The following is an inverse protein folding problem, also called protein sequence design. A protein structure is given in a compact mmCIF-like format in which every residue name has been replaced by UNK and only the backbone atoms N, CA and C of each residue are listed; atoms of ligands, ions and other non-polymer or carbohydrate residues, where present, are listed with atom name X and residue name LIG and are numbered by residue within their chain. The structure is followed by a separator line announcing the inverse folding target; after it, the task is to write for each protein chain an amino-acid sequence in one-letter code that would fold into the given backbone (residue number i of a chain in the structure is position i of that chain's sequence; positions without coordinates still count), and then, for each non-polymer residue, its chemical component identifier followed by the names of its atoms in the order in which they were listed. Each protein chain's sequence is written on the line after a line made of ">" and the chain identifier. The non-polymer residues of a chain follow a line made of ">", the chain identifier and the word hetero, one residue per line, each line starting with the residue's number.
data_IF_736057176744
#
_entry.id   IF_736057176744
#
_cell.length_a   1.000
_cell.length_b   1.000
_cell.length_c   1.000
_cell.angle_alpha   90.00
_cell.angle_beta   90.00
_cell.angle_gamma   90.00
#
_symmetry.space_group_name_H-M   'P 1'
#
loop_
_entity.id
_entity.type
_entity.pdbx_description
1 polymer ?
#
# COMPACT_ATOMS: atom_id res chain seq x y z
N UNK A 1 4.48 7.22 10.04
CA UNK A 1 5.21 6.28 9.43
C UNK A 1 6.59 6.23 8.50
N UNK A 2 7.70 5.59 9.17
CA UNK A 2 9.14 5.97 8.66
C UNK A 2 9.79 5.06 7.73
N UNK A 3 10.36 4.98 6.97
CA UNK A 3 10.66 3.61 6.27
C UNK A 3 12.80 3.63 6.51
N UNK A 4 13.31 2.20 6.53
CA UNK A 4 14.76 2.25 6.39
C UNK A 4 15.62 3.41 6.27
N UNK A 5 16.54 3.52 6.55
CA UNK A 5 17.77 4.75 5.82
C UNK A 5 18.14 4.26 5.12
N UNK A 6 18.58 4.32 4.06
CA UNK A 6 19.65 4.24 2.68
C UNK A 6 20.45 3.90 3.55
N UNK A 7 21.49 5.44 3.84
CA UNK A 7 22.63 5.02 4.93
C UNK A 7 22.22 5.31 5.89
N UNK A 8 22.76 4.36 6.82
CA UNK A 8 22.49 4.49 8.65
C UNK A 8 23.46 5.12 8.76
N UNK A 9 24.31 5.30 8.37
CA UNK A 9 25.71 5.23 8.94
C UNK A 9 26.27 6.98 8.48
N UNK A 10 25.16 7.61 7.68
CA UNK A 10 25.45 8.80 7.68
C UNK A 10 25.89 10.19 8.69
N UNK A 11 27.00 10.17 8.64
CA UNK A 11 27.29 11.67 9.45
C UNK A 11 27.38 13.05 9.08
N UNK A 12 26.75 13.60 9.83
CA UNK A 12 26.90 15.05 9.17
C UNK A 12 28.73 15.70 8.75
N UNK A 13 28.81 16.18 7.36
CA UNK A 13 30.05 16.72 6.98
C UNK A 13 30.45 17.75 7.45
N UNK A 14 29.74 19.07 7.89
CA UNK A 14 30.27 20.25 8.55
C UNK A 14 29.14 20.56 8.88
N UNK A 15 29.48 21.70 10.03
CA UNK A 15 28.94 22.69 11.43
C UNK A 15 28.92 21.88 12.59
N UNK A 16 28.14 22.42 13.42
CA UNK A 16 28.28 22.16 15.27
C UNK A 16 28.02 20.73 15.22
N UNK A 17 27.43 19.97 14.77
CA UNK A 17 27.21 18.54 14.16
C UNK A 17 27.61 17.99 14.01
N UNK A 18 29.36 18.19 12.92
CA UNK A 18 29.78 17.42 12.26
C UNK A 18 30.58 16.13 13.31
N UNK A 19 30.15 15.17 12.55
CA UNK A 19 30.95 13.66 12.95
C UNK A 19 30.12 13.11 13.96
N UNK A 20 28.28 13.52 13.97
CA UNK A 20 27.44 12.98 14.59
C UNK A 20 26.63 12.17 13.30
N UNK A 21 25.98 11.56 13.85
CA UNK A 21 24.76 10.75 13.09
C UNK A 21 23.67 11.73 12.71
N UNK A 22 23.78 11.74 11.36
CA UNK A 22 22.34 12.98 10.30
C UNK A 22 21.20 12.07 10.32
N UNK A 23 20.94 10.83 10.20
CA UNK A 23 19.82 10.07 10.19
C UNK A 23 18.58 10.33 11.50
N UNK A 24 17.14 10.64 11.07
CA UNK A 24 16.47 10.00 12.31
C UNK A 24 16.62 8.42 12.78
N UNK A 25 16.69 8.24 14.13
CA UNK A 25 16.60 6.54 14.78
C UNK A 25 16.14 5.84 14.01
N UNK A 26 14.21 6.52 13.67
CA UNK A 26 13.60 5.76 13.70
C UNK A 26 13.07 5.79 11.61
N UNK A 27 13.92 6.13 11.14
CA UNK A 27 14.13 6.37 10.00
C UNK A 27 13.76 7.41 9.12
N UNK A 28 13.69 7.55 7.77
CA UNK A 28 13.41 8.90 6.82
C UNK A 28 12.15 8.54 6.44
N UNK A 29 11.79 9.53 5.81
CA UNK A 29 10.43 9.88 5.40
C UNK A 29 9.98 9.14 4.01
N UNK A 30 8.86 8.30 3.85
CA UNK A 30 8.84 7.55 2.91
C UNK A 30 8.78 8.61 1.41
N UNK A 31 8.90 9.53 1.32
CA UNK A 31 8.82 10.21 -0.07
C UNK A 31 7.42 10.28 -0.20
N UNK A 32 7.22 10.99 -1.32
CA UNK A 32 5.91 11.26 -2.19
C UNK A 32 5.13 9.99 -3.42
N UNK A 33 6.19 9.18 -3.83
CA UNK A 33 6.42 8.04 -4.17
C UNK A 33 5.90 6.54 -3.26
N UNK A 34 5.15 5.83 -3.81
CA UNK A 34 4.75 4.68 -2.98
C UNK A 34 4.80 3.49 -3.78
N UNK A 35 5.45 2.46 -3.65
CA UNK A 35 5.16 1.32 -4.78
C UNK A 35 4.64 0.18 -3.96
N UNK A 36 2.86 0.45 -3.90
CA UNK A 36 2.09 0.06 -3.69
C UNK A 36 1.40 -1.39 -4.26
N UNK A 37 0.84 -2.49 -4.13
CA UNK A 37 0.46 -3.72 -4.95
C UNK A 37 -0.79 -3.26 -5.31
N UNK A 38 -1.55 -3.59 -6.15
CA UNK A 38 -3.00 -2.81 -6.51
C UNK A 38 -3.97 -4.58 -5.62
N UNK A 39 -5.46 -4.21 -5.76
CA UNK A 39 -6.40 -5.52 -5.19
C UNK A 39 -6.22 -6.17 -6.94
N UNK A 40 -5.49 -7.18 -7.09
CA UNK A 40 -6.01 -8.27 -8.37
C UNK A 40 -6.95 -8.81 -7.95
N UNK A 41 -7.43 -10.22 -9.12
CA UNK A 41 -7.85 -11.05 -8.83
C UNK A 41 -7.43 -11.88 -7.48
N UNK A 42 -6.25 -12.28 -8.20
CA UNK A 42 -5.93 -13.21 -6.58
C UNK A 42 -5.29 -12.87 -5.49
N UNK A 43 -5.54 -11.31 -5.00
CA UNK A 43 -4.88 -10.87 -4.19
C UNK A 43 -5.78 -10.80 -3.08
N UNK A 44 -4.86 -11.18 -1.74
CA UNK A 44 -5.66 -11.50 -0.68
C UNK A 44 -6.85 -10.60 0.32
N UNK A 45 -6.66 -9.83 -0.49
CA UNK A 45 -7.83 -8.62 0.08
C UNK A 45 -9.18 -8.65 -0.71
N UNK A 46 -9.14 -8.82 -2.14
CA UNK A 46 -10.20 -8.86 -3.11
C UNK A 46 -11.03 -9.63 -2.65
N UNK A 47 -12.06 -8.48 -2.60
CA UNK A 47 -13.74 -8.75 -2.50
C UNK A 47 -14.50 -8.90 -3.93
N UNK A 48 -15.93 -7.93 -4.19
CA UNK A 48 -16.62 -8.08 -5.09
C UNK A 48 -16.39 -6.51 -5.48
N UNK A 49 -15.87 -5.60 -4.89
CA UNK A 49 -15.88 -4.20 -5.35
C UNK A 49 -14.62 -4.21 -6.78
N UNK A 50 -14.88 -3.95 -7.65
CA UNK A 50 -14.27 -3.87 -9.06
C UNK A 50 -12.47 -3.00 -8.93
N UNK A 51 -12.68 -1.75 -8.28
CA UNK A 51 -11.91 -0.96 -8.12
C UNK A 51 -11.47 -0.82 -6.74
N UNK A 52 -10.93 -1.87 -5.79
CA UNK A 52 -10.72 -1.46 -4.46
C UNK A 52 -9.10 -1.27 -4.31
N UNK A 53 -9.09 -0.36 -3.58
CA UNK A 53 -8.20 0.24 -3.04
C UNK A 53 -7.43 -1.01 -1.71
N UNK A 54 -6.25 -1.56 -1.82
CA UNK A 54 -5.65 -2.04 -0.95
C UNK A 54 -5.62 -0.92 0.39
N UNK A 55 -5.93 -2.01 1.37
CA UNK A 55 -5.75 -1.16 2.80
C UNK A 55 -4.56 -0.36 3.31
N UNK A 56 -3.61 -1.14 3.08
CA UNK A 56 -1.83 -0.47 3.02
C UNK A 56 -1.62 0.84 2.33
N UNK A 57 -2.66 1.03 0.81
CA UNK A 57 -2.21 2.80 0.87
C UNK A 57 -3.10 3.43 2.08
N UNK A 58 -4.30 3.02 2.31
CA UNK A 58 -5.19 3.97 3.39
C UNK A 58 -4.38 3.96 4.34
N UNK A 59 -3.68 2.56 5.46
CA UNK A 59 -3.36 2.55 6.36
C UNK A 59 -1.94 3.70 6.15
N UNK A 60 -1.30 3.89 5.63
CA UNK A 60 -0.41 5.32 5.95
C UNK A 60 -1.11 6.44 5.93
N UNK A 61 -2.03 7.12 5.06
CA UNK A 61 -2.86 7.73 5.39
C UNK A 61 -3.38 8.41 6.79
N UNK A 62 -4.28 7.33 7.39
CA UNK A 62 -4.91 6.97 8.30
C UNK A 62 -3.48 7.40 9.81
N UNK A 63 -2.20 6.62 9.55
CA UNK A 63 -1.19 6.86 10.64
C UNK A 63 -0.34 7.97 10.41
N UNK A 64 -0.60 8.91 9.21
CA UNK A 64 -0.10 10.56 8.97
C UNK A 64 -0.59 11.45 9.57
N UNK A 65 -1.73 10.90 9.12
CA UNK A 65 -3.05 12.27 9.44
C UNK A 65 -4.02 12.21 10.74
N UNK A 66 -3.94 11.24 11.36
CA UNK A 66 -4.57 11.27 12.48
C UNK A 66 -4.30 10.41 13.40
N UNK A 67 -4.77 11.07 15.20
CA UNK A 67 -4.09 10.34 16.60
C UNK A 67 -5.24 9.27 16.42
N UNK A 68 -4.66 8.42 17.87
CA UNK A 68 -5.61 7.20 18.47
C UNK A 68 -6.75 7.91 18.81
N UNK A 69 -8.02 7.23 17.89
CA UNK A 69 -8.92 7.66 18.66
C UNK A 69 -9.93 8.62 17.85
N UNK A 70 -9.59 9.18 16.92
CA UNK A 70 -10.08 10.41 15.65
C UNK A 70 -10.94 9.34 15.14
N UNK A 71 -11.74 9.81 14.20
CA UNK A 71 -12.64 9.75 13.64
C UNK A 71 -11.77 9.52 12.01
N UNK A 72 -11.95 8.29 11.50
CA UNK A 72 -12.04 8.85 10.02
C UNK A 72 -13.32 8.37 9.46
N UNK A 73 -13.65 9.34 8.39
CA UNK A 73 -15.04 9.67 7.67
C UNK A 73 -14.53 9.21 6.00
N UNK A 74 -14.90 8.37 5.40
CA UNK A 74 -14.93 8.35 3.79
C UNK A 74 -16.25 8.03 3.62
N UNK A 75 -16.77 8.96 2.65
CA UNK A 75 -17.97 9.43 2.25
C UNK A 75 -18.32 8.26 1.35
N UNK A 76 -16.99 7.86 0.74
CA UNK A 76 -17.20 6.89 -0.73
C UNK A 76 -16.48 5.01 -0.14
N UNK A 77 -17.10 5.01 0.78
CA UNK A 77 -16.75 4.03 1.87
C UNK A 77 -16.32 2.25 0.94
N UNK A 78 -17.39 2.05 0.06
CA UNK A 78 -17.25 1.04 -0.65
C UNK A 78 -17.20 -0.22 0.22
N UNK A 79 -16.11 -1.47 -0.20
CA UNK A 79 -16.25 -2.47 0.74
C UNK A 79 -15.56 -2.01 2.16
N UNK A 80 -14.83 -0.95 2.57
CA UNK A 80 -14.74 -0.66 3.55
C UNK A 80 -12.92 -0.50 3.62
N UNK A 81 -12.23 -0.19 2.95
CA UNK A 81 -10.62 -0.42 2.99
C UNK A 81 -10.31 0.99 3.80
N UNK A 82 -10.63 1.90 3.73
CA UNK A 82 -10.63 3.50 4.80
C UNK A 82 -11.17 2.63 6.49
N UNK A 83 -12.18 2.55 6.15
CA UNK A 83 -12.36 1.66 7.90
C UNK A 83 -11.68 0.88 8.25
N UNK A 84 -11.71 -0.19 7.56
CA UNK A 84 -10.23 -1.30 8.07
C UNK A 84 -9.26 -0.40 8.50
N UNK A 85 -8.25 0.44 7.87
CA UNK A 85 -7.08 1.03 8.13
C UNK A 85 -7.64 2.03 9.09
N UNK A 86 -8.54 2.47 9.82
CA UNK A 86 -8.68 3.34 10.71
C UNK A 86 -8.85 2.07 12.02
N UNK A 87 -9.83 1.26 12.32
CA UNK A 87 -10.15 0.60 13.07
C UNK A 87 -8.75 -0.73 13.57
N UNK A 88 -8.03 -0.59 12.62
CA UNK A 88 -7.03 -1.49 12.73
C UNK A 88 -5.77 -0.67 13.37
N UNK A 89 -5.91 0.66 13.71
CA UNK A 89 -4.68 1.46 14.23
C UNK A 89 -5.52 2.26 15.46
N UNK A 90 -6.92 1.64 16.38
CA UNK A 90 -7.75 2.27 17.12
C UNK A 90 -7.87 3.61 16.92
N UNK A 91 -8.81 3.93 15.77
CA UNK A 91 -9.67 4.93 15.22
C UNK A 91 -10.93 4.51 14.83
N UNK A 92 -11.88 5.05 15.35
CA UNK A 92 -13.19 5.17 14.66
C UNK A 92 -13.06 5.25 13.01
N UNK A 93 -14.52 4.72 12.80
CA UNK A 93 -14.70 4.80 11.20
C UNK A 93 -16.07 5.33 11.02
N UNK A 94 -16.59 6.02 10.02
CA UNK A 94 -17.37 6.60 9.46
C UNK A 94 -17.69 6.62 8.04
N UNK A 95 -18.61 6.05 7.55
CA UNK A 95 -18.27 6.25 5.88
C UNK A 95 -19.91 5.60 5.15
N UNK A 96 -20.46 6.19 4.25
CA UNK A 96 -21.56 5.48 3.30
C UNK A 96 -20.92 5.54 2.11
N UNK A 97 -21.97 4.86 0.92
CA UNK A 97 -21.96 4.08 -0.22
C UNK A 97 -23.53 3.69 -0.33
N UNK A 98 -23.52 3.83 -1.94
CA UNK A 98 -25.28 3.60 -2.71
C UNK A 98 -25.17 2.19 -2.62
N UNK A 99 -24.13 1.38 -2.75
CA UNK A 99 -24.21 -0.15 -2.98
C UNK A 99 -24.96 -0.97 -1.57
N UNK A 100 -25.86 -1.03 -1.18
CA UNK A 100 -25.75 -2.29 0.23
C UNK A 100 -24.99 -3.41 -0.18
N UNK A 101 -24.72 -3.70 -1.20
CA UNK A 101 -23.54 -5.09 -0.80
C UNK A 101 -22.35 -5.15 -0.75
N UNK A 102 -21.85 -3.86 -1.30
CA UNK A 102 -20.44 -3.57 -0.48
C UNK A 102 -20.42 -2.33 0.69
N UNK A 103 -21.68 -2.31 1.63
CA UNK A 103 -21.84 -1.65 2.85
C UNK A 103 -21.69 -3.24 3.56
N UNK A 104 -22.46 -4.50 3.47
CA UNK A 104 -22.71 -6.16 3.90
C UNK A 104 -20.79 -6.00 3.97
N UNK A 105 -20.31 -5.81 3.17
CA UNK A 105 -18.74 -6.56 2.99
C UNK A 105 -18.14 -5.86 3.87
N UNK A 106 -18.32 -4.46 3.84
CA UNK A 106 -17.67 -3.11 4.86
C UNK A 106 -17.32 -3.74 6.08
N UNK A 107 -18.98 -3.82 6.64
CA UNK A 107 -19.18 -4.25 7.88
C UNK A 107 -19.00 -5.76 8.39
N UNK A 108 -18.77 -6.62 7.64
CA UNK A 108 -17.77 -7.95 7.74
C UNK A 108 -16.44 -7.65 7.85
N UNK A 109 -15.74 -6.86 7.04
CA UNK A 109 -14.27 -6.73 6.79
C UNK A 109 -13.61 -6.21 8.19
N UNK A 110 -14.59 -4.70 8.72
CA UNK A 110 -14.60 -3.82 9.74
C UNK A 110 -14.35 -4.90 11.00
N UNK A 111 -15.53 -5.87 11.12
CA UNK A 111 -16.15 -6.80 12.35
C UNK A 111 -14.50 -7.60 12.66
N UNK A 112 -14.13 -8.25 11.25
CA UNK A 112 -12.90 -9.48 11.49
C UNK A 112 -11.64 -8.50 11.61
N UNK A 113 -11.30 -6.97 11.46
CA UNK A 113 -10.34 -6.12 11.97
C UNK A 113 -9.93 -5.90 12.59
N UNK A 114 -11.71 -5.62 14.01
CA UNK A 114 -11.78 -5.48 15.33
C UNK A 114 -11.20 -6.47 15.93
N UNK A 115 -11.21 -7.88 15.24
CA UNK A 115 -11.05 -9.05 16.26
C UNK A 115 -9.74 -9.66 15.66
N UNK A 116 -9.56 -8.89 15.10
CA UNK A 116 -7.60 -9.33 14.47
C UNK A 116 -7.52 -10.76 13.60
N UNK A 117 -8.70 -10.89 12.83
CA UNK A 117 -8.99 -12.07 11.98
C UNK A 117 -8.97 -11.49 9.98
N UNK A 118 -8.76 -10.05 10.10
CA UNK A 118 -8.76 -9.63 8.62
C UNK A 118 -7.51 -10.03 8.06
N UNK A 119 -7.85 -10.86 6.85
CA UNK A 119 -7.21 -11.02 5.77
C UNK A 119 -6.76 -9.98 4.92
N UNK A 120 -5.30 -9.44 5.53
CA UNK A 120 -4.87 -8.42 4.31
C UNK A 120 -3.02 -8.35 4.43
N UNK A 121 -2.85 -7.72 3.29
CA UNK A 121 -1.20 -7.40 3.14
C UNK A 121 -0.60 -6.64 4.33
N UNK A 122 0.13 -6.86 4.49
CA UNK A 122 0.87 -6.15 6.25
C UNK A 122 1.34 -4.55 5.48
N UNK A 123 1.38 -3.72 6.32
CA UNK A 123 2.06 -2.33 5.72
C UNK A 123 3.39 -2.35 5.86
N UNK A 124 4.37 -2.16 4.77
CA UNK A 124 5.24 -2.05 4.43
C UNK A 124 5.70 -3.87 4.11
N UNK A 125 4.92 -4.67 3.67
CA UNK A 125 5.37 -5.85 3.35
C UNK A 125 5.99 -5.48 1.85
N UNK A 126 7.13 -6.41 1.36
CA UNK A 126 7.91 -5.66 -0.10
C UNK A 126 7.37 -6.50 -1.07
N UNK A 127 7.82 -6.04 -2.06
CA UNK A 127 6.56 -6.25 -3.27
C UNK A 127 7.73 -7.32 -3.97
N UNK A 128 7.05 -8.58 -4.14
CA UNK A 128 7.36 -10.16 -5.11
C UNK A 128 8.32 -9.65 -5.95
N UNK A 129 9.71 -9.64 -5.66
CA UNK A 129 10.19 -10.43 -7.03
C UNK A 129 10.62 -11.19 -7.84
N UNK A 130 10.36 -11.02 -8.90
CA UNK A 130 10.29 -12.62 -9.25
C UNK A 130 11.72 -12.86 -9.71
N UNK A 131 12.79 -13.89 -9.49
CA UNK A 131 13.78 -15.04 -9.79
C UNK A 131 13.61 -14.53 -11.43
N UNK A 132 15.13 -14.91 -12.26
CA UNK A 132 15.36 -15.18 -13.54
C UNK A 132 14.96 -16.99 -13.46
N UNK A 133 14.42 -17.76 -12.59
CA UNK A 133 14.04 -18.94 -13.08
C UNK A 133 12.69 -18.78 -12.54
N UNK A 134 12.20 -17.94 -12.19
CA UNK A 134 10.45 -17.98 -12.04
C UNK A 134 9.81 -18.18 -13.60
N UNK A 135 9.09 -19.09 -13.16
CA UNK A 135 7.86 -19.37 -14.38
C UNK A 135 7.46 -18.25 -14.93
N UNK A 136 7.19 -16.67 -14.26
CA UNK A 136 6.42 -15.49 -14.70
C UNK A 136 7.42 -14.67 -14.98
N UNK A 137 8.53 -14.69 -14.76
CA UNK A 137 9.43 -14.11 -15.25
C UNK A 137 10.07 -14.82 -16.68
N UNK A 138 9.89 -15.82 -16.70
CA UNK A 138 10.42 -16.63 -18.11
C UNK A 138 9.54 -15.93 -19.40
N UNK A 139 9.68 -16.13 -20.34
CA UNK A 139 9.32 -15.72 -21.66
C UNK A 139 8.51 -17.11 -21.88
N UNK A 140 7.38 -17.61 -22.19
CA UNK A 140 6.43 -18.38 -22.75
C UNK A 140 7.33 -18.70 -24.08
N UNK A 141 7.57 -20.20 -24.43
CA UNK A 141 8.16 -21.12 -25.70
C UNK A 141 7.54 -20.36 -27.07
N UNK A 142 6.27 -20.09 -27.33
CA UNK A 142 5.22 -19.63 -27.76
C UNK A 142 5.63 -18.03 -28.40
N UNK A 143 6.22 -17.40 -27.54
CA UNK A 143 6.42 -15.80 -27.72
C UNK A 143 7.85 -15.50 -27.90
N UNK A 144 8.61 -16.55 -27.77
CA UNK A 144 10.54 -16.36 -28.35
C UNK A 144 10.43 -15.98 -29.56
N UNK A 145 10.01 -16.26 -30.68
CA UNK A 145 10.03 -15.91 -31.77
C UNK A 145 9.51 -14.84 -32.55
N UNK A 146 8.69 -14.28 -31.92
CA UNK A 146 7.88 -12.77 -32.10
C UNK A 146 8.78 -11.63 -31.28
N UNK A 147 9.02 -11.32 -32.60
CA UNK A 147 10.33 -9.49 -32.69
C UNK A 147 9.29 -8.77 -31.86
N UNK A 148 9.90 -8.10 -30.56
CA UNK A 148 9.04 -6.92 -29.79
C UNK A 148 9.19 -5.85 -30.62
N UNK A 149 8.46 -5.77 -31.41
CA UNK A 149 7.86 -4.38 -31.83
C UNK A 149 7.40 -3.79 -30.81
N UNK A 150 8.28 -2.54 -30.08
CA UNK A 150 7.99 -1.42 -29.04
C UNK A 150 7.69 -0.68 -30.24
N UNK A 151 6.32 -0.11 -30.38
CA UNK A 151 6.65 1.13 -31.48
C UNK A 151 6.98 1.82 -30.66
N UNK A 152 7.73 3.00 -31.74
CA UNK A 152 8.57 4.23 -30.74
C UNK A 152 7.58 4.79 -30.23
N UNK A 153 8.19 5.47 -29.12
CA UNK A 153 7.45 5.86 -27.81
C UNK A 153 6.55 7.37 -28.33
N UNK A 154 7.20 8.09 -29.44
CA UNK A 154 7.00 8.75 -30.31
C UNK A 154 7.22 8.96 -31.54
N UNK A 155 6.57 8.58 -32.47
CA UNK A 155 6.85 8.45 -33.77
C UNK A 155 6.20 10.62 -33.85
N UNK A 156 6.89 11.11 -33.93
CA UNK A 156 6.50 12.91 -34.55
C UNK A 156 5.66 13.18 -35.56
N UNK A 157 4.58 13.59 -35.10
CA UNK A 157 3.26 14.20 -36.30
C UNK A 157 4.12 15.16 -37.26
#
# INVERSE_FOLDING_TARGET
>A
MRVPQKYPGKKHFKGEKAGQYSCNPLGKNPGDIWTIPNVKHNHVEKTIHPCQFPIELVERLVLALTNSGDLVVDPYIGVGSAACAAVLHGRRAAGADTAADYLNVAKERVRRALEGDLRRRPLGRPIYQPGPNDRIAQRPAHLSNMKIVQPPLFATA
#
